data_IF_685869718488
#
_entry.id   IF_685869718488
#
_cell.length_a   1.000
_cell.length_b   1.000
_cell.length_c   1.000
_cell.angle_alpha   90.00
_cell.angle_beta   90.00
_cell.angle_gamma   90.00
#
_symmetry.space_group_name_H-M   'P 1'
#
loop_
_entity.id
_entity.type
_entity.pdbx_description
1 polymer ?
#
# COMPACT_ATOMS: atom_id res chain seq x y z
N UNK A 1 -26.43 6.18 33.00
CA UNK A 1 -25.81 6.12 31.79
C UNK A 1 -25.44 4.69 32.40
N UNK A 2 -25.40 3.77 31.82
CA UNK A 2 -24.67 2.37 32.01
C UNK A 2 -24.05 1.76 30.58
N UNK A 3 -22.93 1.74 30.24
CA UNK A 3 -21.53 1.90 29.61
C UNK A 3 -21.63 0.69 29.54
N UNK A 4 -22.05 -0.44 28.28
CA UNK A 4 -21.95 -1.67 28.43
C UNK A 4 -20.88 -2.02 27.48
N UNK A 5 -19.68 -2.40 28.30
CA UNK A 5 -18.58 -3.30 27.80
C UNK A 5 -18.70 -4.40 27.02
N UNK A 6 -18.39 -4.25 25.93
CA UNK A 6 -18.58 -5.24 24.62
C UNK A 6 -17.32 -6.14 24.74
N UNK A 7 -17.23 -7.24 25.55
CA UNK A 7 -16.04 -7.93 25.33
C UNK A 7 -15.66 -8.82 24.20
N UNK A 8 -14.40 -8.08 23.45
CA UNK A 8 -14.68 -8.90 22.45
C UNK A 8 -13.51 -10.43 22.29
N UNK A 9 -14.43 -11.00 22.45
CA UNK A 9 -13.97 -12.29 22.43
C UNK A 9 -12.73 -12.88 21.30
N UNK A 10 -11.59 -12.97 21.71
CA UNK A 10 -10.36 -13.16 20.94
C UNK A 10 -10.74 -14.88 21.14
N UNK A 11 -10.57 -15.20 19.53
CA UNK A 11 -10.81 -16.40 19.28
C UNK A 11 -9.51 -17.46 19.43
N UNK A 12 -9.13 -18.39 20.44
CA UNK A 12 -8.15 -19.37 20.63
C UNK A 12 -8.16 -19.98 19.19
N UNK A 13 -7.25 -20.10 17.93
CA UNK A 13 -6.85 -21.02 17.28
C UNK A 13 -5.55 -20.99 16.68
N UNK A 14 -4.95 -21.46 18.18
CA UNK A 14 -3.13 -21.37 17.71
C UNK A 14 -2.98 -23.33 18.50
N UNK A 15 -3.43 -23.81 18.69
CA UNK A 15 -3.10 -24.77 19.03
C UNK A 15 -3.53 -26.51 18.60
N UNK A 16 -3.06 -26.48 17.38
CA UNK A 16 -2.96 -27.88 16.86
C UNK A 16 -1.51 -27.94 15.68
N UNK A 17 -1.17 -28.74 15.45
CA UNK A 17 -0.24 -29.55 14.59
C UNK A 17 1.22 -29.22 15.08
N UNK A 18 1.44 -29.77 16.33
CA UNK A 18 3.45 -29.71 16.23
C UNK A 18 4.04 -31.51 16.37
N UNK A 19 3.23 -32.35 15.92
CA UNK A 19 3.66 -34.15 16.57
C UNK A 19 2.93 -34.85 15.51
N UNK A 20 3.53 -34.82 14.25
CA UNK A 20 3.43 -35.74 13.67
C UNK A 20 4.78 -35.68 12.10
N UNK A 21 5.75 -35.50 12.23
CA UNK A 21 7.26 -35.97 11.23
C UNK A 21 8.20 -36.70 11.78
N UNK A 22 8.33 -38.19 11.74
CA UNK A 22 9.52 -38.68 12.42
C UNK A 22 8.82 -40.20 12.27
N UNK A 23 9.22 -40.35 11.03
CA UNK A 23 9.33 -41.84 10.31
C UNK A 23 8.82 -42.09 8.61
N UNK A 24 9.80 -41.72 7.90
CA UNK A 24 9.92 -42.17 6.44
C UNK A 24 11.17 -42.54 6.27
N UNK A 25 12.01 -42.87 6.66
CA UNK A 25 13.39 -43.93 6.17
C UNK A 25 12.89 -44.97 5.44
N UNK A 26 13.09 -44.79 4.30
CA UNK A 26 12.81 -46.06 3.52
C UNK A 26 12.37 -46.18 2.01
N UNK A 27 12.69 -44.80 1.46
CA UNK A 27 12.06 -44.91 -0.10
C UNK A 27 12.98 -43.69 -1.25
N UNK A 28 14.31 -44.09 -1.31
CA UNK A 28 15.44 -43.43 -1.49
C UNK A 28 15.78 -44.34 -3.72
N UNK A 29 15.40 -44.97 -3.79
CA UNK A 29 15.42 -45.66 -5.12
C UNK A 29 14.55 -45.17 -6.26
N UNK A 30 13.77 -44.18 -6.56
CA UNK A 30 13.10 -43.33 -7.50
C UNK A 30 13.45 -41.52 -7.91
N UNK A 31 13.83 -41.22 -6.71
CA UNK A 31 14.12 -39.74 -6.63
C UNK A 31 15.42 -39.24 -7.81
N UNK A 32 15.90 -39.92 -8.98
CA UNK A 32 17.17 -39.79 -9.67
C UNK A 32 16.65 -38.79 -11.13
N UNK A 33 15.68 -39.75 -11.49
CA UNK A 33 15.19 -38.76 -12.51
C UNK A 33 14.26 -37.67 -12.64
N UNK A 34 13.87 -37.71 -11.12
CA UNK A 34 12.98 -36.34 -10.63
C UNK A 34 13.96 -35.11 -10.79
N UNK A 35 15.10 -34.89 -10.53
CA UNK A 35 15.70 -33.66 -9.80
C UNK A 35 15.85 -32.85 -10.92
N UNK A 36 16.29 -33.73 -12.52
CA UNK A 36 16.70 -32.56 -13.71
C UNK A 36 15.27 -32.64 -14.02
N UNK A 37 14.06 -32.87 -13.95
CA UNK A 37 12.68 -32.43 -14.25
C UNK A 37 12.16 -31.30 -13.62
N UNK A 38 12.27 -31.40 -12.23
CA UNK A 38 11.86 -30.35 -11.45
C UNK A 38 13.15 -29.09 -11.31
N UNK A 39 14.25 -29.23 -11.71
CA UNK A 39 15.08 -28.03 -12.19
C UNK A 39 14.91 -27.70 -13.68
N UNK A 40 14.68 -28.10 -14.80
CA UNK A 40 14.08 -27.73 -15.63
C UNK A 40 12.49 -27.04 -15.53
N UNK A 41 11.39 -27.49 -15.05
CA UNK A 41 10.33 -26.85 -14.44
C UNK A 41 10.55 -25.99 -13.74
N UNK A 42 11.71 -25.72 -12.99
CA UNK A 42 11.66 -24.49 -11.59
C UNK A 42 12.71 -23.42 -12.94
N UNK A 43 12.99 -23.81 -13.75
CA UNK A 43 13.85 -22.92 -14.49
C UNK A 43 12.87 -22.33 -15.59
N UNK A 44 11.84 -22.92 -16.04
CA UNK A 44 11.14 -22.20 -16.98
C UNK A 44 10.04 -21.56 -16.47
N UNK A 45 9.59 -21.75 -14.94
CA UNK A 45 9.02 -20.85 -14.12
C UNK A 45 9.76 -19.69 -14.21
N UNK A 46 10.80 -19.64 -13.60
CA UNK A 46 11.67 -18.48 -13.53
C UNK A 46 12.02 -17.77 -14.39
N UNK A 47 12.43 -17.88 -15.93
CA UNK A 47 12.19 -17.56 -17.04
C UNK A 47 11.08 -17.07 -18.00
N UNK A 48 9.84 -17.77 -17.56
CA UNK A 48 8.81 -17.04 -17.69
C UNK A 48 8.04 -15.63 -16.94
N UNK A 49 9.12 -15.61 -15.75
CA UNK A 49 9.31 -13.96 -14.75
C UNK A 49 8.98 -12.91 -15.40
N UNK A 50 8.60 -11.86 -15.64
CA UNK A 50 8.79 -10.32 -16.47
C UNK A 50 10.14 -10.05 -15.21
N UNK A 51 10.27 -10.36 -14.42
CA UNK A 51 11.66 -10.40 -13.20
C UNK A 51 12.86 -10.99 -13.29
N UNK A 52 13.05 -11.91 -14.53
CA UNK A 52 14.22 -12.42 -14.20
C UNK A 52 15.26 -12.29 -14.55
N UNK A 53 15.63 -11.18 -15.03
CA UNK A 53 16.85 -10.29 -15.03
C UNK A 53 17.74 -9.81 -13.52
N UNK A 54 16.55 -10.17 -12.52
CA UNK A 54 17.09 -10.29 -11.29
C UNK A 54 17.81 -11.43 -10.35
N UNK A 55 17.41 -12.26 -11.25
CA UNK A 55 17.64 -13.58 -11.09
C UNK A 55 18.68 -14.20 -11.91
N UNK A 56 19.55 -13.46 -13.16
CA UNK A 56 20.00 -13.73 -13.95
C UNK A 56 21.37 -14.67 -13.43
N UNK A 57 22.22 -14.52 -12.47
CA UNK A 57 23.30 -15.24 -12.07
C UNK A 57 22.59 -16.55 -11.59
N UNK A 58 21.68 -16.67 -10.55
CA UNK A 58 21.30 -18.00 -10.34
C UNK A 58 20.90 -18.98 -11.63
N UNK A 59 20.15 -18.63 -12.43
CA UNK A 59 20.01 -19.29 -13.87
C UNK A 59 21.10 -19.47 -13.96
N UNK A 60 21.82 -18.36 -14.75
CA UNK A 60 23.40 -19.24 -15.20
C UNK A 60 23.95 -20.31 -14.61
N UNK A 61 24.47 -19.91 -13.30
CA UNK A 61 24.89 -21.25 -12.19
C UNK A 61 23.89 -22.67 -12.71
N UNK A 62 22.50 -22.36 -12.73
CA UNK A 62 21.68 -23.54 -12.50
C UNK A 62 21.84 -23.97 -13.92
N UNK A 63 22.21 -23.48 -14.90
CA UNK A 63 22.22 -24.06 -16.19
C UNK A 63 23.99 -24.38 -16.30
N UNK A 64 24.67 -24.17 -15.91
CA UNK A 64 26.30 -24.38 -15.76
C UNK A 64 26.50 -26.01 -15.08
N UNK A 65 25.76 -25.85 -14.44
CA UNK A 65 25.86 -26.68 -13.03
C UNK A 65 25.02 -28.39 -14.36
N UNK A 66 23.92 -27.90 -14.74
CA UNK A 66 23.13 -29.00 -15.68
C UNK A 66 23.95 -29.49 -16.48
N UNK A 67 24.68 -28.62 -17.27
CA UNK A 67 25.60 -28.60 -18.21
C UNK A 67 26.59 -29.76 -17.67
N UNK A 68 27.32 -29.01 -16.66
CA UNK A 68 28.58 -29.91 -15.86
C UNK A 68 27.61 -31.38 -15.52
N UNK A 69 26.95 -31.84 -15.46
CA UNK A 69 25.92 -33.19 -15.11
C UNK A 69 25.99 -33.53 -16.12
N UNK A 70 25.50 -33.19 -17.18
CA UNK A 70 25.41 -33.86 -18.45
C UNK A 70 26.59 -34.78 -18.90
N UNK A 71 28.10 -33.61 -19.28
CA UNK A 71 28.86 -34.02 -19.43
C UNK A 71 30.26 -35.13 -18.33
N UNK A 72 29.45 -35.54 -17.26
CA UNK A 72 29.80 -36.40 -16.50
C UNK A 72 28.96 -38.05 -16.98
N UNK A 73 28.13 -37.48 -17.31
CA UNK A 73 26.89 -38.84 -17.79
C UNK A 73 27.56 -39.49 -19.55
N UNK A 74 28.13 -38.56 -19.93
CA UNK A 74 29.12 -39.08 -21.14
C UNK A 74 30.32 -39.64 -20.94
N UNK A 75 30.67 -39.61 -19.75
CA UNK A 75 31.93 -40.01 -19.22
C UNK A 75 31.69 -41.37 -18.21
N UNK A 76 30.32 -41.50 -18.04
CA UNK A 76 29.80 -42.45 -16.75
C UNK A 76 30.15 -42.36 -15.51
N UNK A 77 30.70 -40.95 -15.28
CA UNK A 77 31.03 -40.33 -13.76
C UNK A 77 29.61 -40.58 -13.56
N UNK A 78 28.91 -40.87 -12.82
CA UNK A 78 27.08 -41.10 -12.73
C UNK A 78 27.15 -40.30 -11.37
N UNK A 79 27.69 -40.50 -10.06
CA UNK A 79 28.03 -40.22 -8.81
C UNK A 79 28.14 -38.50 -8.49
N UNK A 80 28.83 -38.33 -9.28
CA UNK A 80 29.33 -36.95 -9.46
C UNK A 80 28.28 -36.05 -10.66
N UNK A 81 27.57 -36.37 -11.55
CA UNK A 81 26.94 -36.22 -12.29
C UNK A 81 25.33 -36.12 -11.29
N UNK A 82 25.18 -36.72 -10.50
CA UNK A 82 23.95 -36.42 -9.53
C UNK A 82 24.31 -34.99 -8.61
N UNK A 83 25.75 -35.18 -8.22
CA UNK A 83 25.96 -33.76 -7.14
C UNK A 83 25.60 -32.66 -8.10
N UNK A 84 25.89 -32.60 -9.41
CA UNK A 84 25.94 -31.64 -10.25
C UNK A 84 24.10 -31.01 -10.55
N UNK A 85 23.26 -32.22 -10.64
CA UNK A 85 22.09 -32.14 -10.89
C UNK A 85 21.17 -31.36 -9.45
N UNK A 86 21.71 -31.80 -8.39
CA UNK A 86 21.56 -31.31 -6.89
C UNK A 86 21.84 -29.86 -6.93
N UNK A 87 22.96 -29.87 -7.30
CA UNK A 87 23.54 -28.37 -7.34
C UNK A 87 22.75 -27.22 -8.19
N UNK A 88 22.31 -28.02 -9.59
CA UNK A 88 21.34 -27.37 -10.31
C UNK A 88 20.06 -26.42 -10.17
N UNK A 89 19.67 -27.93 -9.50
CA UNK A 89 18.19 -27.70 -8.54
C UNK A 89 18.24 -26.68 -7.65
N UNK A 90 19.48 -26.50 -6.37
CA UNK A 90 19.52 -25.40 -5.63
C UNK A 90 19.22 -24.15 -6.40
N UNK A 91 20.23 -24.10 -7.38
CA UNK A 91 20.48 -22.77 -7.80
C UNK A 91 19.34 -22.69 -8.69
N UNK A 92 18.46 -23.55 -8.98
CA UNK A 92 17.15 -23.13 -9.57
C UNK A 92 16.08 -22.49 -8.23
N UNK A 93 16.24 -23.22 -7.17
CA UNK A 93 15.41 -22.55 -6.31
C UNK A 93 15.76 -21.02 -5.45
N UNK A 94 17.32 -21.23 -5.37
CA UNK A 94 17.54 -19.83 -5.15
C UNK A 94 16.97 -18.69 -6.25
N UNK A 95 16.75 -19.25 -7.61
CA UNK A 95 16.43 -17.78 -8.42
C UNK A 95 14.94 -17.54 -8.59
N UNK A 96 14.25 -18.65 -8.37
CA UNK A 96 12.63 -18.46 -7.53
C UNK A 96 12.77 -17.56 -6.38
N UNK A 97 13.55 -17.84 -5.46
CA UNK A 97 13.70 -17.35 -3.91
C UNK A 97 13.94 -15.78 -4.12
N UNK A 98 14.53 -15.52 -5.16
CA UNK A 98 15.18 -14.29 -5.60
C UNK A 98 14.08 -13.15 -5.94
N UNK A 99 13.52 -13.84 -6.60
CA UNK A 99 12.20 -13.31 -7.51
C UNK A 99 11.22 -13.20 -6.53
N UNK A 100 10.54 -14.08 -5.54
CA UNK A 100 9.88 -14.02 -4.01
C UNK A 100 10.24 -12.67 -3.52
N UNK A 101 11.41 -12.49 -3.14
CA UNK A 101 12.03 -11.76 -2.31
C UNK A 101 12.12 -10.25 -3.00
N UNK A 102 12.30 -10.08 -4.07
CA UNK A 102 12.09 -8.80 -4.83
C UNK A 102 10.84 -8.53 -4.91
N UNK A 103 9.65 -9.45 -5.21
CA UNK A 103 8.42 -9.13 -4.93
C UNK A 103 7.85 -8.39 -3.63
N UNK A 104 8.23 -8.96 -2.17
CA UNK A 104 7.88 -8.70 -0.90
C UNK A 104 8.71 -7.77 -0.74
N UNK A 105 9.48 -7.75 -1.27
CA UNK A 105 10.39 -5.81 -0.86
C UNK A 105 9.70 -4.96 -2.07
N UNK A 106 9.27 -5.21 -3.05
CA UNK A 106 8.48 -4.13 -4.20
C UNK A 106 7.29 -4.35 -3.33
N UNK A 107 6.05 -5.14 -2.51
CA UNK A 107 5.26 -4.36 -2.10
C UNK A 107 5.64 -3.78 -0.35
N UNK A 108 6.46 -4.49 0.11
CA UNK A 108 7.11 -3.91 1.77
C UNK A 108 7.07 -1.89 0.93
N UNK A 109 7.80 -2.04 -0.18
CA UNK A 109 8.09 0.06 -0.22
C UNK A 109 6.87 0.38 -0.80
N UNK A 110 5.88 -0.02 -1.47
CA UNK A 110 4.31 0.55 -1.73
C UNK A 110 3.68 0.50 -0.03
N UNK A 111 3.56 -0.06 0.15
CA UNK A 111 3.34 -0.24 1.75
C UNK A 111 3.55 1.14 2.30
N UNK A 112 5.27 1.06 2.67
CA UNK A 112 5.60 2.34 3.48
C UNK A 112 5.31 3.59 2.80
N UNK A 113 5.03 3.60 1.49
CA UNK A 113 5.11 5.00 0.65
C UNK A 113 3.37 5.04 1.34
N UNK A 114 2.26 4.45 1.07
CA UNK A 114 0.96 4.72 1.23
C UNK A 114 0.91 5.10 2.85
N UNK A 115 1.41 4.55 3.68
CA UNK A 115 1.49 4.99 5.33
C UNK A 115 2.09 6.16 5.05
N UNK A 116 3.21 6.62 4.63
CA UNK A 116 3.79 7.73 4.51
C UNK A 116 2.38 8.89 4.18
N UNK A 117 1.69 8.38 3.00
CA UNK A 117 0.86 9.33 2.55
C UNK A 117 -0.59 9.37 3.00
N UNK A 118 -0.46 8.62 3.90
CA UNK A 118 -1.98 8.56 5.48
C UNK A 118 -1.35 9.19 6.01
N UNK A 119 -0.19 9.39 6.52
CA UNK A 119 0.45 10.20 7.80
C UNK A 119 -0.21 11.61 7.62
N UNK A 120 0.47 11.96 6.23
CA UNK A 120 0.68 13.26 5.43
C UNK A 120 -1.43 13.87 5.11
N UNK A 121 -2.07 13.33 5.19
CA UNK A 121 -3.47 13.12 4.88
C UNK A 121 -3.97 13.79 6.81
N UNK A 122 -3.78 12.45 7.38
CA UNK A 122 -3.92 13.00 8.96
C UNK A 122 -3.52 14.07 9.59
N UNK A 123 -2.16 14.83 9.17
CA UNK A 123 -2.01 15.98 9.39
C UNK A 123 -2.03 16.89 8.87
N UNK A 124 -2.69 17.07 7.78
CA UNK A 124 -3.76 17.66 6.73
C UNK A 124 -5.26 18.14 7.52
N UNK A 125 -5.74 16.96 7.43
CA UNK A 125 -7.45 17.28 8.58
C UNK A 125 -7.03 18.03 9.90
N UNK A 126 -5.81 17.17 10.65
CA UNK A 126 -5.56 17.90 11.84
C UNK A 126 -5.70 19.68 11.73
N UNK A 127 -4.54 19.70 11.41
CA UNK A 127 -4.54 21.71 10.94
C UNK A 127 -5.50 22.31 10.49
N UNK A 128 -6.48 21.44 9.30
CA UNK A 128 -8.28 22.12 9.26
C UNK A 128 -9.08 22.08 10.33
N UNK A 129 -9.06 21.17 11.48
CA UNK A 129 -9.69 21.33 12.72
C UNK A 129 -9.35 22.22 13.46
N UNK A 130 -7.73 22.37 13.55
CA UNK A 130 -7.64 23.23 14.33
C UNK A 130 -7.21 25.10 13.72
N UNK A 131 -7.94 24.68 13.09
CA UNK A 131 -8.17 26.51 12.07
C UNK A 131 -9.88 26.31 12.30
N UNK A 132 -10.47 25.77 11.81
CA UNK A 132 -12.14 25.81 12.57
C UNK A 132 -12.35 25.92 13.65
N UNK A 133 -11.71 25.03 14.78
CA UNK A 133 -11.50 25.28 15.80
C UNK A 133 -11.21 26.81 16.72
N UNK A 134 -10.07 27.54 15.57
CA UNK A 134 -9.59 29.09 16.24
C UNK A 134 -10.60 29.81 15.55
N UNK A 135 -11.52 29.77 14.11
CA UNK A 135 -12.49 30.69 13.80
C UNK A 135 -13.65 30.38 13.96
N UNK A 136 -13.80 29.20 14.75
CA UNK A 136 -15.37 29.18 15.94
C UNK A 136 -15.11 29.69 17.16
N UNK A 137 -13.97 29.65 17.63
CA UNK A 137 -13.76 30.41 19.25
C UNK A 137 -13.68 31.56 18.79
N UNK A 138 -12.84 32.60 17.60
CA UNK A 138 -13.43 33.95 17.20
C UNK A 138 -14.50 34.41 17.26
N UNK A 139 -15.89 33.50 16.58
CA UNK A 139 -16.85 34.18 16.34
C UNK A 139 -17.74 33.82 17.97
N UNK A 140 -17.22 32.93 18.39
CA UNK A 140 -18.03 33.21 20.24
C UNK A 140 -17.64 34.18 20.73
N UNK A 141 -16.63 34.94 20.53
CA UNK A 141 -15.75 35.58 21.56
C UNK A 141 -16.72 36.68 20.87
N UNK A 142 -17.10 37.23 19.34
CA UNK A 142 -17.73 38.22 18.80
C UNK A 142 -19.04 38.44 19.37
N UNK A 143 -19.50 37.24 19.19
CA UNK A 143 -21.54 37.07 19.82
C UNK A 143 -21.16 37.15 21.18
N UNK A 144 -20.27 37.45 22.06
CA UNK A 144 -20.21 37.59 23.53
C UNK A 144 -19.85 39.01 23.43
N UNK A 145 -19.35 39.43 22.82
CA UNK A 145 -18.81 41.12 23.00
C UNK A 145 -20.14 41.98 22.90
N UNK A 146 -21.27 41.20 21.34
CA UNK A 146 -22.05 41.77 21.20
C UNK A 146 -23.30 41.86 22.24
N UNK A 147 -23.47 40.77 22.38
CA UNK A 147 -24.60 40.68 23.88
C UNK A 147 -24.22 41.39 25.05
N UNK A 148 -22.37 41.35 25.43
CA UNK A 148 -22.25 42.55 26.52
C UNK A 148 -22.42 43.64 26.18
N UNK A 149 -22.12 43.87 24.94
CA UNK A 149 -22.79 45.43 24.45
C UNK A 149 -24.00 45.59 24.54
N UNK A 150 -24.83 44.91 24.01
CA UNK A 150 -26.16 45.26 24.16
C UNK A 150 -26.68 45.03 25.58
N UNK A 151 -26.38 44.55 26.43
CA UNK A 151 -26.55 44.28 27.91
C UNK A 151 -25.98 45.67 28.82
N UNK A 152 -25.02 46.47 28.46
CA UNK A 152 -24.20 47.81 28.52
C UNK A 152 -25.07 48.87 28.24
N UNK A 153 -25.70 48.90 27.25
CA UNK A 153 -26.19 50.02 26.63
C UNK A 153 -27.86 50.10 26.72
N UNK A 154 -28.32 50.19 27.98
CA UNK A 154 -29.53 49.78 28.53
C UNK A 154 -29.88 51.70 28.59
N UNK A 155 -31.02 52.34 27.39
CA UNK A 155 -31.83 53.33 27.64
C UNK A 155 -30.82 54.62 26.69
N UNK A 156 -30.51 54.10 25.77
CA UNK A 156 -30.36 55.35 24.26
C UNK A 156 -31.59 55.13 23.84
N UNK A 157 -32.51 55.53 24.20
CA UNK A 157 -34.23 55.24 23.80
C UNK A 157 -33.80 56.65 22.31
N UNK A 158 -34.20 56.09 21.71
CA UNK A 158 -35.16 56.90 20.32
C UNK A 158 -35.34 58.45 20.39
N UNK A 159 -34.64 59.25 20.24
CA UNK A 159 -35.01 60.59 20.04
C UNK A 159 -33.78 60.76 18.60
N UNK A 160 -34.47 61.54 17.19
CA UNK A 160 -34.01 61.73 16.24
C UNK A 160 -34.80 61.18 15.42
N UNK A 161 -35.81 61.40 14.83
CA UNK A 161 -36.24 62.18 13.57
C UNK A 161 -35.32 62.13 12.60
N UNK A 162 -36.75 62.05 11.70
CA UNK A 162 -36.83 62.05 10.19
C UNK A 162 -35.76 63.18 9.75
N UNK A 163 -34.83 63.06 9.18
CA UNK A 163 -34.50 64.35 8.12
C UNK A 163 -33.85 63.67 6.68
N UNK A 164 -34.68 63.94 5.55
CA UNK A 164 -34.29 63.58 4.15
C UNK A 164 -33.34 64.19 3.94
N UNK A 165 -32.61 63.53 2.93
CA UNK A 165 -31.30 64.05 2.15
C UNK A 165 -30.68 63.70 1.16
N UNK A 166 -31.57 63.69 -0.08
CA UNK A 166 -31.24 63.61 -1.06
C UNK A 166 -29.93 64.18 -1.52
N UNK A 167 -28.42 63.30 -1.31
CA UNK A 167 -27.33 63.87 -2.90
C UNK A 167 -26.83 62.52 -3.48
N UNK A 168 -26.95 63.19 -4.92
CA UNK A 168 -26.45 62.55 -5.86
C UNK A 168 -24.80 62.63 -5.69
N UNK A 169 -24.05 61.52 -5.99
CA UNK A 169 -22.74 61.30 -6.06
C UNK A 169 -22.40 60.71 -7.44
N UNK A 170 -22.30 61.07 -8.41
CA UNK A 170 -21.69 60.76 -9.77
C UNK A 170 -20.52 60.28 -9.77
N UNK A 171 -19.73 59.20 -10.41
CA UNK A 171 -18.45 59.07 -11.37
C UNK A 171 -17.85 57.69 -10.91
N UNK A 172 -17.48 57.18 -11.82
CA UNK A 172 -16.14 55.76 -12.24
C UNK A 172 -15.60 55.58 -10.87
N UNK A 173 -16.10 53.80 -10.82
CA UNK A 173 -15.08 52.81 -9.86
C UNK A 173 -14.07 52.17 -11.16
N UNK A 174 -13.03 52.42 -11.23
CA UNK A 174 -12.31 51.69 -12.57
C UNK A 174 -12.19 49.66 -11.97
N UNK A 175 -12.92 49.04 -12.84
CA UNK A 175 -12.47 47.84 -12.89
C UNK A 175 -11.32 47.22 -12.50
N UNK A 176 -11.46 46.28 -11.10
CA UNK A 176 -9.75 45.74 -11.37
C UNK A 176 -10.00 44.28 -11.95
N UNK A 177 -8.86 44.87 -12.66
CA UNK A 177 -7.44 44.23 -13.37
C UNK A 177 -6.96 43.19 -12.74
N UNK A 178 -7.37 41.60 -12.97
CA UNK A 178 -6.88 40.63 -12.44
C UNK A 178 -6.74 39.94 -11.51
N UNK A 179 -7.36 39.12 -11.37
CA UNK A 179 -7.60 37.78 -10.10
C UNK A 179 -6.34 37.38 -10.50
N UNK A 180 -5.21 36.92 -9.51
CA UNK A 180 -4.32 36.23 -9.67
C UNK A 180 -5.06 34.77 -10.05
N UNK A 181 -4.23 33.71 -10.80
CA UNK A 181 -4.60 32.59 -11.24
C UNK A 181 -4.02 31.71 -9.83
N UNK A 182 -5.66 31.57 -9.87
CA UNK A 182 -5.52 30.69 -8.75
C UNK A 182 -4.55 29.93 -8.58
N UNK A 183 -3.87 28.83 -7.34
CA UNK A 183 -2.92 27.68 -6.78
C UNK A 183 -3.51 26.65 -7.95
N UNK A 184 -2.53 25.80 -8.60
CA UNK A 184 -2.71 25.06 -9.67
C UNK A 184 -3.89 23.68 -8.46
N UNK A 185 -5.18 23.73 -9.40
CA UNK A 185 -6.36 22.59 -9.24
C UNK A 185 -5.37 21.51 -8.76
N UNK A 186 -5.13 20.80 -7.70
CA UNK A 186 -4.83 19.66 -7.07
C UNK A 186 -5.05 18.59 -8.16
N UNK A 187 -4.34 18.41 -9.24
CA UNK A 187 -4.90 17.23 -9.92
C UNK A 187 -5.49 16.49 -9.50
N UNK A 188 -6.72 15.80 -8.89
CA UNK A 188 -6.63 15.16 -8.49
C UNK A 188 -6.17 13.60 -8.99
N UNK A 189 -5.92 12.71 -8.28
CA UNK A 189 -5.14 11.62 -8.61
C UNK A 189 -6.56 10.66 -9.18
N UNK A 190 -6.03 10.73 -10.39
CA UNK A 190 -6.87 9.31 -11.70
C UNK A 190 -7.40 8.59 -10.67
N UNK A 191 -8.09 7.59 -10.13
CA UNK A 191 -8.74 6.94 -9.93
C UNK A 191 -8.44 5.50 -10.60
N UNK A 192 -6.98 5.14 -10.50
CA UNK A 192 -6.20 3.79 -10.62
C UNK A 192 -7.16 2.90 -10.89
N UNK A 193 -8.04 2.34 -11.97
CA UNK A 193 -9.10 1.25 -12.10
C UNK A 193 -8.79 0.22 -11.26
N UNK A 194 -9.75 0.21 -9.88
CA UNK A 194 -9.65 -0.91 -9.12
C UNK A 194 -9.11 -2.47 -9.96
N UNK A 195 -8.58 -3.54 -9.95
CA UNK A 195 -8.19 -4.33 -10.39
C UNK A 195 -9.37 -5.26 -10.82
N UNK A 196 -10.02 -5.66 -11.95
CA UNK A 196 -11.32 -6.26 -11.86
C UNK A 196 -10.93 -7.53 -11.79
N UNK A 197 -12.10 -8.31 -10.13
CA UNK A 197 -11.89 -9.36 -9.51
C UNK A 197 -12.75 -10.34 -10.66
N UNK A 198 -11.65 -11.43 -11.20
CA UNK A 198 -11.32 -12.40 -11.61
C UNK A 198 -12.93 -13.26 -11.35
N UNK A 199 -13.51 -13.15 -12.38
CA UNK A 199 -14.96 -14.37 -12.42
C UNK A 199 -14.40 -15.58 -11.56
N UNK A 200 -14.87 -15.57 -10.84
CA UNK A 200 -15.12 -17.27 -9.68
C UNK A 200 -15.94 -17.99 -10.51
N UNK A 201 -14.99 -19.02 -11.06
CA UNK A 201 -15.69 -19.95 -11.91
C UNK A 201 -16.48 -21.03 -10.67
N UNK A 202 -17.52 -20.73 -10.17
CA UNK A 202 -18.05 -21.51 -9.07
C UNK A 202 -18.85 -23.06 -9.68
N UNK A 203 -17.54 -24.01 -9.62
CA UNK A 203 -17.61 -25.03 -10.02
C UNK A 203 -19.16 -26.39 -9.42
N UNK A 204 -20.24 -26.15 -9.54
CA UNK A 204 -21.08 -27.36 -9.47
C UNK A 204 -20.65 -28.61 -9.52
N UNK A 205 -20.55 -29.10 -8.52
CA UNK A 205 -20.28 -30.57 -8.02
C UNK A 205 -21.64 -31.20 -6.74
#
# INVERSE_FOLDING_TARGET
MRFVARARTFRPWVVAALTAAVTSVGAFAHAEDDDRALTETALREVEASPRKSIAREPISRSKEAAERAKRLREVRDEPRARLCDGLARTWAEVARDVIRAADAEARASSTRANASDAGAQVDRERAQLEEGLGQAGRLRAQLEALENESKRSPDRTSSVAKEDTKTAIPGDVPEPKGAPKGPPKPKSPEPKAAPKAAPSKGGAR
#
